data_IF_234962585922
#
_entry.id   IF_234962585922
#
_cell.length_a   1.000
_cell.length_b   1.000
_cell.length_c   1.000
_cell.angle_alpha   90.00
_cell.angle_beta   90.00
_cell.angle_gamma   90.00
#
_symmetry.space_group_name_H-M   'P 1'
#
loop_
_entity.id
_entity.type
_entity.pdbx_description
1 polymer ?
#
# COMPACT_ATOMS: atom_id res chain seq x y z
N UNK A 1 24.15 20.21 -25.98
CA UNK A 1 23.90 18.67 -25.87
C UNK A 1 22.93 17.87 -26.95
N UNK A 2 23.82 17.50 -27.45
CA UNK A 2 22.84 16.81 -28.92
C UNK A 2 21.50 16.29 -28.78
N UNK A 3 20.09 16.39 -28.86
CA UNK A 3 19.24 15.33 -28.94
C UNK A 3 19.48 13.81 -30.13
N UNK A 4 19.24 13.00 -28.77
CA UNK A 4 19.58 11.67 -29.73
C UNK A 4 18.31 11.59 -30.84
N UNK A 5 18.73 11.46 -32.11
CA UNK A 5 17.08 11.21 -32.69
C UNK A 5 16.75 9.77 -32.37
N UNK A 6 17.26 8.43 -32.36
CA UNK A 6 17.08 7.63 -31.89
C UNK A 6 15.70 7.44 -31.15
N UNK A 7 16.05 8.41 -29.69
CA UNK A 7 15.60 8.31 -28.36
C UNK A 7 14.68 9.26 -28.99
N UNK A 8 14.17 10.17 -29.55
CA UNK A 8 13.12 10.99 -30.31
C UNK A 8 12.07 9.60 -30.75
N UNK A 9 12.41 9.16 -31.52
CA UNK A 9 11.43 8.57 -32.52
C UNK A 9 10.92 7.21 -31.62
N UNK A 10 11.95 6.65 -30.68
CA UNK A 10 11.27 5.39 -30.05
C UNK A 10 10.14 6.21 -28.72
N UNK A 11 10.67 7.46 -28.29
CA UNK A 11 9.38 8.21 -27.55
C UNK A 11 8.29 8.57 -28.24
N UNK A 12 7.97 8.87 -29.62
CA UNK A 12 7.22 8.89 -30.52
C UNK A 12 6.47 7.27 -30.64
N UNK A 13 6.72 6.80 -30.70
CA UNK A 13 6.84 4.89 -30.77
C UNK A 13 6.42 4.58 -29.26
N UNK A 14 6.68 5.29 -28.60
CA UNK A 14 6.28 4.73 -27.08
C UNK A 14 4.73 5.83 -26.33
N UNK A 15 4.82 7.22 -27.24
CA UNK A 15 3.63 7.54 -27.22
C UNK A 15 2.23 6.61 -27.55
N UNK A 16 2.45 6.84 -28.48
CA UNK A 16 1.63 6.25 -29.64
C UNK A 16 1.12 4.54 -29.19
N UNK A 17 2.06 4.00 -28.64
CA UNK A 17 1.76 2.61 -27.91
C UNK A 17 1.17 2.95 -26.53
N UNK A 18 0.75 3.99 -25.93
CA UNK A 18 0.39 4.32 -24.69
C UNK A 18 -1.20 3.63 -24.61
N UNK A 19 -1.57 3.25 -23.67
CA UNK A 19 -2.61 2.49 -23.07
C UNK A 19 -4.14 3.32 -23.54
N UNK A 20 -5.10 2.75 -23.83
CA UNK A 20 -6.64 3.45 -24.09
C UNK A 20 -6.55 4.56 -24.50
N UNK A 21 -7.53 5.78 -24.31
CA UNK A 21 -7.39 6.68 -24.76
C UNK A 21 -6.52 7.91 -24.51
N UNK A 22 -5.14 7.23 -23.87
CA UNK A 22 -3.95 8.32 -23.76
C UNK A 22 -2.91 8.22 -24.99
N UNK A 23 -3.29 7.18 -25.92
CA UNK A 23 -2.33 7.00 -27.44
C UNK A 23 -2.72 8.56 -27.89
N UNK A 24 -1.30 8.77 -28.03
CA UNK A 24 -1.01 10.34 -28.34
C UNK A 24 -0.89 10.21 -30.28
N UNK A 25 -1.83 10.63 -30.66
CA UNK A 25 -2.03 10.64 -31.90
C UNK A 25 -0.37 11.66 -32.70
N UNK A 26 -0.25 11.08 -34.02
CA UNK A 26 1.28 11.18 -34.74
C UNK A 26 1.56 12.91 -34.76
N UNK A 27 0.71 13.68 -34.57
CA UNK A 27 1.25 15.32 -34.52
C UNK A 27 1.53 15.93 -33.11
N UNK A 28 0.86 15.59 -32.03
CA UNK A 28 1.00 15.13 -30.52
C UNK A 28 2.14 14.64 -30.30
N UNK A 29 2.32 13.35 -30.47
CA UNK A 29 3.59 12.57 -30.77
C UNK A 29 4.78 13.16 -30.53
N UNK A 30 4.95 13.72 -32.16
CA UNK A 30 6.54 14.60 -32.36
C UNK A 30 6.42 15.67 -31.78
N UNK A 31 5.32 16.47 -31.40
CA UNK A 31 5.68 17.44 -30.32
C UNK A 31 6.18 17.43 -29.29
N UNK A 32 5.70 15.81 -28.31
CA UNK A 32 5.97 16.02 -27.07
C UNK A 32 7.20 14.80 -26.79
N UNK A 33 7.38 14.13 -27.82
CA UNK A 33 8.55 13.08 -27.79
C UNK A 33 10.19 13.69 -27.71
N UNK A 34 10.02 15.08 -28.19
CA UNK A 34 11.27 15.27 -28.30
C UNK A 34 11.64 16.01 -26.49
N UNK A 35 11.01 16.48 -25.93
CA UNK A 35 10.88 16.89 -24.70
C UNK A 35 10.81 15.00 -23.28
N UNK A 36 10.00 14.70 -23.37
CA UNK A 36 9.86 12.90 -23.34
C UNK A 36 11.19 12.75 -23.52
N UNK A 37 12.19 12.43 -24.44
CA UNK A 37 13.90 12.05 -24.36
C UNK A 37 14.81 12.53 -23.70
N UNK A 38 14.16 13.99 -23.78
CA UNK A 38 15.11 14.68 -22.43
C UNK A 38 14.88 14.63 -21.19
N UNK A 39 13.57 14.58 -20.77
CA UNK A 39 13.52 14.66 -19.61
C UNK A 39 13.49 12.68 -18.83
N UNK A 40 12.89 11.85 -19.35
CA UNK A 40 13.29 10.68 -19.41
C UNK A 40 15.39 10.61 -19.21
N UNK A 41 15.99 10.86 -19.71
CA UNK A 41 16.96 10.54 -20.16
C UNK A 41 18.33 11.73 -18.71
N UNK A 42 17.49 13.19 -18.18
CA UNK A 42 17.88 13.74 -17.07
C UNK A 42 17.46 12.86 -15.70
N UNK A 43 16.54 12.45 -15.81
CA UNK A 43 15.65 11.55 -14.62
C UNK A 43 16.33 10.33 -14.19
N UNK A 44 16.77 9.29 -15.28
CA UNK A 44 16.81 8.48 -15.18
C UNK A 44 15.84 7.32 -15.73
N UNK A 45 15.12 7.69 -16.39
CA UNK A 45 14.06 6.67 -16.96
C UNK A 45 14.11 5.91 -18.00
N UNK A 46 13.97 4.97 -18.42
CA UNK A 46 13.87 3.95 -19.73
C UNK A 46 12.65 4.39 -20.13
N UNK A 47 12.35 3.72 -21.79
CA UNK A 47 11.03 4.15 -21.78
C UNK A 47 10.10 2.65 -22.32
N UNK A 48 9.81 2.15 -20.74
CA UNK A 48 9.05 1.23 -20.39
C UNK A 48 7.74 1.24 -19.94
N UNK A 49 6.94 0.34 -20.08
CA UNK A 49 5.38 0.14 -19.46
C UNK A 49 5.44 0.72 -18.19
N UNK A 50 7.04 0.76 -16.91
CA UNK A 50 6.45 1.40 -15.74
C UNK A 50 6.41 2.92 -15.90
N UNK A 51 6.86 3.05 -17.14
CA UNK A 51 6.69 5.03 -17.47
C UNK A 51 5.75 5.34 -17.47
N UNK A 52 4.75 4.75 -18.36
CA UNK A 52 3.50 4.92 -18.42
C UNK A 52 2.87 4.58 -17.76
N UNK A 53 3.01 3.57 -16.78
CA UNK A 53 2.24 3.45 -15.30
C UNK A 53 2.44 4.96 -14.90
N UNK A 54 3.57 5.36 -14.44
CA UNK A 54 3.97 6.55 -13.64
C UNK A 54 3.47 7.67 -14.42
N UNK A 55 3.40 7.80 -15.80
CA UNK A 55 2.50 9.14 -16.30
C UNK A 55 1.34 9.21 -16.34
N UNK A 56 0.52 7.74 -16.19
CA UNK A 56 -0.87 7.73 -16.03
C UNK A 56 -1.42 7.24 -14.57
N UNK A 57 -1.03 7.81 -13.50
CA UNK A 57 -1.03 7.77 -12.56
C UNK A 57 -1.89 8.65 -11.63
N UNK A 58 -2.38 7.86 -10.89
CA UNK A 58 -3.90 9.23 -10.33
C UNK A 58 -4.62 10.50 -11.07
N UNK A 59 -4.80 9.37 -12.39
CA UNK A 59 -5.88 10.50 -13.46
C UNK A 59 -7.54 10.77 -12.69
N UNK A 60 -7.12 12.33 -13.31
CA UNK A 60 -8.67 12.81 -12.68
C UNK A 60 -10.07 12.52 -13.38
N UNK A 61 -11.32 12.43 -12.89
CA UNK A 61 -12.17 12.04 -13.28
C UNK A 61 -12.64 12.52 -14.91
N UNK A 62 -12.04 13.67 -14.87
CA UNK A 62 -12.45 14.32 -16.10
C UNK A 62 -11.13 15.21 -16.30
N UNK A 63 -10.85 14.79 -17.62
CA UNK A 63 -9.87 15.65 -18.46
C UNK A 63 -10.12 16.37 -19.89
N UNK A 64 -10.14 17.82 -19.65
CA UNK A 64 -10.95 18.18 -21.10
C UNK A 64 -9.55 18.52 -22.01
N UNK A 65 -8.50 18.53 -21.39
CA UNK A 65 -6.79 18.26 -22.27
C UNK A 65 -5.84 17.59 -21.76
N UNK A 66 -5.86 16.34 -22.96
CA UNK A 66 -5.01 14.93 -22.63
C UNK A 66 -3.35 15.20 -22.70
N UNK A 67 -3.25 15.91 -24.10
CA UNK A 67 -2.11 16.35 -24.22
C UNK A 67 -1.63 17.20 -23.19
N UNK A 68 -2.16 18.71 -22.76
CA UNK A 68 -1.55 19.28 -21.83
C UNK A 68 -1.41 18.47 -20.59
N UNK A 69 -2.13 17.52 -20.70
CA UNK A 69 -1.85 17.15 -18.76
C UNK A 69 -0.76 16.32 -18.67
N UNK A 70 -0.69 15.32 -20.46
CA UNK A 70 0.81 14.54 -20.23
C UNK A 70 2.17 15.35 -20.34
N UNK A 71 2.06 17.00 -20.97
CA UNK A 71 2.75 17.40 -20.96
C UNK A 71 3.65 18.06 -19.68
N UNK A 72 2.20 18.65 -19.00
CA UNK A 72 2.91 18.75 -17.39
C UNK A 72 3.47 18.13 -16.66
N UNK A 73 3.02 16.57 -17.15
CA UNK A 73 3.37 15.32 -16.15
C UNK A 73 4.93 15.26 -17.05
N UNK A 74 5.14 15.38 -18.21
CA UNK A 74 6.88 15.16 -19.00
C UNK A 74 7.72 16.27 -18.10
N UNK A 75 6.78 17.65 -18.23
CA UNK A 75 8.05 18.27 -17.16
C UNK A 75 7.78 18.43 -16.02
N UNK A 76 7.32 17.88 -15.18
CA UNK A 76 7.10 17.15 -13.99
C UNK A 76 7.65 15.71 -13.62
N UNK A 77 8.76 15.39 -14.04
CA UNK A 77 8.83 14.07 -13.84
C UNK A 77 9.84 13.96 -13.02
N UNK A 78 9.20 13.11 -11.90
CA UNK A 78 10.37 12.48 -10.42
C UNK A 78 11.54 11.81 -11.32
N UNK A 79 12.21 11.85 -10.40
CA UNK A 79 13.67 11.05 -10.79
C UNK A 79 13.24 9.56 -10.65
N UNK A 80 13.43 8.56 -10.96
CA UNK A 80 13.22 7.37 -11.12
C UNK A 80 13.43 7.06 -9.44
N UNK A 81 14.75 7.06 -9.32
CA UNK A 81 15.27 6.62 -7.60
C UNK A 81 14.34 7.08 -6.73
N UNK A 82 13.80 8.17 -6.61
CA UNK A 82 12.67 8.36 -5.53
C UNK A 82 11.42 8.14 -5.30
N UNK A 83 11.39 7.57 -6.49
CA UNK A 83 9.44 7.02 -6.65
C UNK A 83 9.55 5.03 -7.09
N UNK A 84 10.27 4.88 -7.46
CA UNK A 84 10.77 2.84 -7.31
C UNK A 84 12.05 2.76 -6.58
N UNK A 85 11.95 2.66 -5.52
CA UNK A 85 12.93 2.83 -4.64
C UNK A 85 13.93 1.07 -5.17
N UNK A 86 15.28 1.28 -5.41
CA UNK A 86 15.80 0.37 -5.82
C UNK A 86 15.23 -1.10 -5.47
N UNK A 87 15.05 -1.84 -6.22
CA UNK A 87 14.57 -3.35 -6.25
C UNK A 87 15.36 -3.91 -5.58
N UNK A 88 15.69 -4.21 -4.50
CA UNK A 88 16.46 -5.37 -4.30
C UNK A 88 16.56 -6.56 -4.71
N UNK A 89 17.53 -7.04 -5.72
CA UNK A 89 17.29 -8.08 -6.64
C UNK A 89 16.21 -9.22 -5.55
N UNK A 90 15.57 -9.33 -5.93
CA UNK A 90 14.24 -10.22 -6.11
C UNK A 90 14.76 -11.40 -5.83
N UNK A 91 15.60 -12.04 -4.85
CA UNK A 91 16.29 -12.87 -4.54
C UNK A 91 14.86 -14.12 -5.33
N UNK A 92 15.09 -15.19 -5.97
CA UNK A 92 14.62 -15.54 -6.54
C UNK A 92 13.55 -16.39 -5.73
N UNK A 93 12.20 -16.16 -5.76
CA UNK A 93 10.94 -16.87 -5.21
C UNK A 93 11.17 -18.28 -4.60
N UNK A 94 12.75 -18.52 -4.16
CA UNK A 94 12.38 -19.93 -3.44
C UNK A 94 11.42 -19.95 -1.78
N UNK A 95 10.79 -21.11 -2.16
CA UNK A 95 9.94 -21.16 -1.22
C UNK A 95 10.90 -21.71 0.55
N UNK A 96 10.63 -21.42 1.64
CA UNK A 96 11.09 -21.84 2.44
C UNK A 96 11.03 -23.32 2.27
N UNK A 97 12.28 -24.22 1.96
CA UNK A 97 12.39 -26.04 2.65
C UNK A 97 11.70 -26.19 3.74
N UNK A 98 11.03 -25.34 5.23
CA UNK A 98 10.43 -26.12 5.92
C UNK A 98 9.11 -25.36 5.92
N UNK A 99 8.78 -24.09 5.43
CA UNK A 99 7.48 -23.82 5.03
C UNK A 99 7.20 -23.64 3.54
N UNK A 100 6.67 -24.82 2.77
CA UNK A 100 6.52 -24.27 1.56
C UNK A 100 5.54 -23.45 0.72
N UNK A 101 4.87 -22.90 1.86
CA UNK A 101 3.37 -21.83 1.80
C UNK A 101 3.99 -20.37 2.01
N UNK A 102 5.61 -20.40 2.02
CA UNK A 102 6.11 -19.24 2.36
C UNK A 102 7.68 -18.94 1.59
N UNK A 103 7.47 -17.55 1.44
CA UNK A 103 9.30 -17.45 0.65
C UNK A 103 10.19 -17.62 1.69
N UNK A 104 11.26 -18.47 1.27
CA UNK A 104 12.41 -18.36 2.07
C UNK A 104 12.92 -16.96 2.48
N UNK A 105 12.98 -15.72 1.77
CA UNK A 105 13.13 -14.58 2.32
C UNK A 105 12.42 -13.87 3.42
N UNK A 106 11.30 -14.48 3.46
CA UNK A 106 10.27 -13.65 4.62
C UNK A 106 9.53 -14.45 5.32
N UNK A 107 10.22 -15.39 5.81
CA UNK A 107 10.10 -16.83 6.52
C UNK A 107 10.91 -16.38 7.81
N UNK A 108 9.87 -15.62 8.85
CA UNK A 108 10.62 -15.02 10.25
C UNK A 108 10.83 -16.30 11.06
N UNK A 109 10.38 -17.37 10.88
CA UNK A 109 10.95 -18.49 11.95
C UNK A 109 12.39 -19.48 11.39
N UNK A 110 12.52 -19.37 10.18
CA UNK A 110 13.81 -19.54 9.95
C UNK A 110 14.60 -18.78 9.86
N UNK A 111 14.26 -17.56 9.44
CA UNK A 111 15.50 -16.44 9.99
C UNK A 111 15.79 -16.90 11.34
N UNK A 112 15.43 -16.66 12.01
CA UNK A 112 15.41 -16.45 13.64
C UNK A 112 16.35 -17.87 14.59
N UNK A 113 16.46 -18.62 13.33
CA UNK A 113 16.82 -19.80 13.78
C UNK A 113 15.74 -21.16 14.69
N UNK A 114 15.03 -20.28 14.71
CA UNK A 114 13.73 -21.22 15.53
C UNK A 114 13.14 -22.19 14.79
N UNK A 115 13.52 -22.72 13.48
CA UNK A 115 13.14 -23.25 13.40
C UNK A 115 12.72 -25.02 13.67
N UNK A 116 11.99 -25.65 14.11
CA UNK A 116 11.79 -27.36 14.95
C UNK A 116 12.48 -28.24 13.75
N UNK A 117 13.45 -28.69 14.31
CA UNK A 117 14.00 -29.93 13.14
C UNK A 117 12.72 -30.48 12.98
N UNK A 118 12.60 -30.71 11.90
CA UNK A 118 11.27 -32.23 11.06
C UNK A 118 12.25 -33.30 11.53
N UNK A 119 12.30 -33.73 12.20
CA UNK A 119 12.88 -35.15 12.59
C UNK A 119 12.97 -35.22 14.10
N UNK A 120 13.00 -34.39 14.94
CA UNK A 120 11.83 -33.98 16.48
C UNK A 120 10.65 -34.77 16.43
N UNK A 121 10.83 -35.65 16.54
CA UNK A 121 9.45 -36.67 16.81
C UNK A 121 8.73 -35.41 18.20
N UNK A 122 7.93 -34.64 18.16
CA UNK A 122 7.30 -34.59 19.46
C UNK A 122 7.04 -35.42 20.55
N UNK A 123 7.70 -35.27 21.51
CA UNK A 123 7.51 -36.62 22.92
C UNK A 123 5.82 -36.29 23.28
N UNK A 124 4.56 -36.00 22.34
CA UNK A 124 3.36 -35.35 22.66
C UNK A 124 2.72 -36.74 23.03
N UNK A 125 2.51 -36.98 24.26
CA UNK A 125 1.65 -38.67 24.29
C UNK A 125 0.35 -38.20 23.98
N UNK A 126 0.21 -39.42 22.76
CA UNK A 126 -0.76 -39.52 22.27
C UNK A 126 -2.35 -39.33 22.77
N UNK A 127 -2.73 -39.51 24.05
CA UNK A 127 -3.89 -39.39 24.92
C UNK A 127 -3.98 -37.73 25.29
N UNK A 128 -3.15 -36.99 25.24
CA UNK A 128 -2.98 -35.60 25.53
C UNK A 128 -3.87 -35.11 24.55
N UNK A 129 -3.26 -35.16 22.99
CA UNK A 129 -3.85 -34.96 21.47
C UNK A 129 -5.36 -35.27 22.11
N UNK A 130 -5.73 -36.84 21.64
CA UNK A 130 -7.12 -36.80 22.12
C UNK A 130 -8.13 -35.96 23.29
N UNK A 131 -7.58 -35.74 24.15
CA UNK A 131 -8.46 -35.14 25.46
C UNK A 131 -8.56 -33.63 24.73
N UNK A 132 -8.04 -32.88 24.09
CA UNK A 132 -7.53 -31.38 23.70
C UNK A 132 -8.51 -31.85 22.25
N UNK A 133 -8.44 -32.60 21.30
CA UNK A 133 -9.56 -32.29 20.45
C UNK A 133 -10.70 -32.72 21.04
N UNK A 134 -11.31 -33.80 22.04
CA UNK A 134 -12.34 -33.96 22.85
C UNK A 134 -12.60 -32.47 23.13
N UNK A 135 -11.95 -31.35 24.00
CA UNK A 135 -12.52 -30.35 24.43
C UNK A 135 -13.01 -29.46 23.26
N UNK A 136 -11.99 -29.27 22.22
CA UNK A 136 -12.58 -28.44 21.02
C UNK A 136 -13.65 -29.12 20.11
N UNK A 137 -14.20 -30.07 20.59
CA UNK A 137 -15.24 -30.45 19.91
C UNK A 137 -16.71 -30.25 20.89
N UNK A 138 -16.44 -29.84 21.61
CA UNK A 138 -17.66 -29.35 22.67
C UNK A 138 -18.29 -28.09 22.78
N UNK A 139 -16.94 -27.24 22.51
CA UNK A 139 -17.23 -25.84 22.97
C UNK A 139 -17.53 -24.59 21.84
N UNK A 140 -18.23 -25.20 20.61
CA UNK A 140 -18.39 -24.21 19.45
C UNK A 140 -19.40 -23.93 19.39
N UNK A 141 -20.19 -23.06 20.07
CA UNK A 141 -21.50 -22.48 19.92
C UNK A 141 -22.05 -22.45 18.44
N UNK A 142 -22.83 -23.08 17.76
CA UNK A 142 -22.99 -23.23 16.29
C UNK A 142 -23.60 -21.62 15.66
N UNK A 143 -22.82 -21.43 15.07
CA UNK A 143 -23.47 -19.74 14.17
C UNK A 143 -23.92 -20.26 13.05
N UNK A 144 -25.36 -19.45 13.65
CA UNK A 144 -26.31 -19.68 12.57
C UNK A 144 -25.51 -19.34 10.95
N UNK A 145 -25.75 -20.36 9.94
CA UNK A 145 -25.40 -20.46 8.64
C UNK A 145 -26.43 -18.86 7.73
N UNK A 146 -26.34 -17.72 8.19
CA UNK A 146 -26.92 -16.53 6.90
C UNK A 146 -26.75 -16.86 6.15
N UNK A 147 -27.73 -17.07 5.43
CA UNK A 147 -27.73 -16.97 3.71
C UNK A 147 -28.70 -15.93 3.96
N UNK A 148 -27.71 -14.85 4.40
CA UNK A 148 -28.07 -13.44 3.70
C UNK A 148 -27.72 -12.98 2.32
N UNK A 149 -28.20 -12.52 1.47
CA UNK A 149 -27.87 -12.07 0.35
C UNK A 149 -26.89 -10.77 0.44
N UNK A 150 -25.56 -10.40 -0.22
CA UNK A 150 -25.05 -8.91 0.28
C UNK A 150 -25.91 -7.93 -0.22
N UNK A 151 -26.89 -7.24 0.30
CA UNK A 151 -27.66 -6.16 -0.29
C UNK A 151 -26.62 -5.09 -0.90
N UNK A 152 -26.29 -4.32 -1.83
CA UNK A 152 -25.32 -3.44 -2.22
C UNK A 152 -25.80 -2.27 -0.78
N UNK A 153 -24.70 -1.74 -0.22
CA UNK A 153 -25.21 -0.87 1.14
C UNK A 153 -25.56 0.66 0.40
N UNK A 154 -26.84 0.54 0.17
CA UNK A 154 -26.87 2.17 -0.12
C UNK A 154 -25.84 3.06 -0.06
N UNK A 155 -25.38 3.95 -0.29
CA UNK A 155 -24.61 5.17 0.21
C UNK A 155 -25.64 6.27 1.04
N UNK A 156 -25.05 5.88 2.59
CA UNK A 156 -25.65 7.32 3.56
C UNK A 156 -25.78 8.42 2.97
N UNK A 157 -26.87 9.19 3.18
CA UNK A 157 -26.74 10.46 2.48
C UNK A 157 -26.22 11.47 3.39
N UNK A 158 -26.08 12.62 3.03
CA UNK A 158 -25.09 13.73 3.30
C UNK A 158 -25.54 13.69 4.45
N UNK A 159 -26.70 14.23 5.34
CA UNK A 159 -26.90 14.74 6.52
C UNK A 159 -26.82 13.32 7.26
N UNK A 160 -26.90 11.82 7.00
CA UNK A 160 -26.70 10.52 7.88
C UNK A 160 -24.97 10.30 8.01
N UNK A 161 -24.05 10.72 7.03
CA UNK A 161 -22.96 11.00 7.18
C UNK A 161 -22.60 12.02 8.33
N UNK A 162 -22.93 13.48 8.24
CA UNK A 162 -22.82 14.49 9.29
C UNK A 162 -22.92 14.13 10.66
N UNK A 163 -24.47 13.36 11.00
CA UNK A 163 -24.96 13.00 12.26
C UNK A 163 -23.61 11.64 12.86
N UNK A 164 -23.19 10.89 11.78
CA UNK A 164 -22.06 10.07 12.40
C UNK A 164 -20.90 10.49 12.73
N UNK A 165 -20.10 11.46 12.10
CA UNK A 165 -19.25 12.52 12.46
C UNK A 165 -19.45 13.05 13.27
N UNK A 166 -20.71 13.77 13.80
CA UNK A 166 -20.71 14.28 15.19
C UNK A 166 -20.96 13.50 16.30
N UNK A 167 -21.40 12.35 15.99
CA UNK A 167 -21.16 11.09 17.32
C UNK A 167 -19.96 10.72 17.54
N UNK A 168 -19.35 10.82 16.60
CA UNK A 168 -17.74 10.15 17.04
C UNK A 168 -16.74 11.71 16.96
N UNK A 169 -16.81 12.53 16.82
CA UNK A 169 -16.46 13.68 17.61
C UNK A 169 -16.56 14.02 18.91
N UNK A 170 -18.14 13.56 19.47
CA UNK A 170 -18.52 13.68 20.61
C UNK A 170 -17.69 12.58 21.48
N UNK A 171 -17.37 11.45 20.80
CA UNK A 171 -17.04 9.95 21.65
C UNK A 171 -15.31 10.56 21.59
N UNK A 172 -15.07 10.74 20.89
CA UNK A 172 -13.52 11.38 21.04
C UNK A 172 -13.14 12.20 21.80
N UNK A 173 -14.03 12.92 21.98
CA UNK A 173 -14.15 14.08 22.85
C UNK A 173 -14.21 13.74 24.43
N UNK A 174 -15.10 12.90 24.71
CA UNK A 174 -15.35 12.56 26.09
C UNK A 174 -14.54 11.14 26.22
N UNK A 175 -13.80 10.60 25.47
CA UNK A 175 -12.40 9.86 25.41
C UNK A 175 -11.32 10.49 25.69
N UNK A 176 -11.13 11.51 25.33
CA UNK A 176 -9.59 12.45 25.78
C UNK A 176 -10.12 13.23 26.89
N UNK A 177 -11.32 13.66 27.09
CA UNK A 177 -11.49 13.97 28.56
C UNK A 177 -11.34 13.01 29.68
N UNK A 178 -11.68 11.48 29.77
CA UNK A 178 -11.28 10.72 30.74
C UNK A 178 -10.41 10.71 30.86
N UNK A 179 -9.21 10.64 29.48
CA UNK A 179 -7.68 10.16 29.58
C UNK A 179 -6.88 11.47 29.77
N UNK A 180 -7.92 12.48 30.42
CA UNK A 180 -6.97 13.66 30.79
C UNK A 180 -7.39 14.09 32.77
N UNK A 181 -8.60 13.44 33.02
CA UNK A 181 -8.96 12.85 34.22
C UNK A 181 -7.77 11.91 35.10
N UNK A 182 -7.87 10.92 34.27
CA UNK A 182 -6.83 9.45 34.36
C UNK A 182 -5.70 10.05 34.86
N UNK A 183 -4.78 11.06 34.03
CA UNK A 183 -3.87 11.76 34.35
C UNK A 183 -3.66 12.61 35.25
N UNK A 184 -4.53 13.50 36.08
CA UNK A 184 -4.70 14.14 36.97
C UNK A 184 -4.60 13.46 37.86
N UNK A 185 -5.51 12.32 37.88
CA UNK A 185 -5.45 11.39 39.32
C UNK A 185 -4.11 10.38 39.67
N UNK A 186 -3.07 10.09 38.19
CA UNK A 186 -1.62 9.68 37.93
C UNK A 186 -0.78 10.33 38.66
N UNK A 187 -0.66 11.91 38.40
CA UNK A 187 -0.20 13.06 38.92
C UNK A 187 -0.36 14.18 38.79
N UNK A 188 -1.16 14.08 41.04
CA UNK A 188 -1.16 15.36 40.89
C UNK A 188 -0.15 15.85 41.11
N UNK A 189 -0.52 17.31 40.55
CA UNK A 189 0.64 18.30 41.01
C UNK A 189 0.59 19.00 42.64
N UNK A 190 1.14 18.17 43.37
CA UNK A 190 1.74 18.76 44.35
C UNK A 190 1.56 20.54 44.67
N UNK A 191 0.66 21.27 45.19
CA UNK A 191 0.82 22.81 44.92
C UNK A 191 2.15 23.46 45.98
N UNK A 192 3.46 22.38 46.36
CA UNK A 192 4.03 22.92 47.32
C UNK A 192 5.88 23.06 47.14
N UNK A 193 5.96 23.37 45.75
CA UNK A 193 7.45 24.22 45.66
C UNK A 193 7.09 25.66 45.98
N UNK A 194 6.56 25.97 47.17
CA UNK A 194 6.90 27.03 47.76
C UNK A 194 8.75 27.49 48.41
N UNK A 195 9.23 27.56 48.19
CA UNK A 195 10.37 27.91 48.52
C UNK A 195 11.33 26.99 49.52
N UNK A 196 12.75 26.89 48.99
CA UNK A 196 14.09 26.94 49.94
C UNK A 196 14.92 28.03 49.23
N UNK A 197 15.66 28.61 49.50
CA UNK A 197 17.01 29.54 49.30
C UNK A 197 18.62 28.57 49.58
#
# INVERSE_FOLDING_TARGET
MGRDPARVTAAEEFLSTLPGGWACGLKTARNLAPKLAEHTLRQGWDLTPELAAHLLRNLPERIHRRAGFLEGRIDDLERRDAVTPPRAAAGDGARCPQHPGREAASCLPCRAGDAPDPQAAPDMDPEAIEAIKAQLRGELPAAPRGRGERRPRRPLSRRAREAVQRREAEAFEEQRARALAGLEEHFPLDPTDEGRP
#
